data_IF_431294818634
#
_entry.id   IF_431294818634
#
_cell.length_a   1.000
_cell.length_b   1.000
_cell.length_c   1.000
_cell.angle_alpha   90.00
_cell.angle_beta   90.00
_cell.angle_gamma   90.00
#
_symmetry.space_group_name_H-M   'P 1'
#
loop_
_entity.id
_entity.type
_entity.pdbx_description
1 polymer ?
#
# COMPACT_ATOMS: atom_id res chain seq x y z
N UNK A 1 -22.02 -5.34 2.68
CA UNK A 1 -21.05 -6.22 3.09
C UNK A 1 -19.71 -5.27 3.08
N UNK A 2 -18.79 -5.20 2.75
CA UNK A 2 -17.27 -5.02 3.17
C UNK A 2 -16.71 -6.32 2.55
N UNK A 3 -16.06 -6.50 1.42
CA UNK A 3 -15.59 -7.58 1.23
C UNK A 3 -14.02 -6.77 1.31
N UNK A 4 -13.19 -7.93 1.87
CA UNK A 4 -12.07 -7.65 1.94
C UNK A 4 -11.61 -8.47 0.58
N UNK A 5 -10.41 -7.16 -0.21
CA UNK A 5 -9.89 -7.83 -1.44
C UNK A 5 -8.51 -8.07 -0.82
N UNK A 6 -7.73 -9.47 -0.92
CA UNK A 6 -6.35 -9.37 -0.96
C UNK A 6 -5.45 -9.06 -2.64
N UNK A 7 -4.07 -8.94 -2.07
CA UNK A 7 -3.35 -8.86 -3.21
C UNK A 7 -2.37 -9.34 -2.85
N UNK A 8 -1.39 -10.04 -3.97
CA UNK A 8 0.24 -10.25 -3.41
C UNK A 8 0.61 -8.79 -4.27
N UNK A 9 1.79 -8.03 -3.83
CA UNK A 9 2.36 -6.96 -4.26
C UNK A 9 3.58 -7.30 -4.88
N UNK A 10 3.99 -7.04 -5.81
CA UNK A 10 5.32 -7.32 -6.00
C UNK A 10 6.06 -5.43 -6.03
N UNK A 11 7.36 -5.65 -6.96
CA UNK A 11 8.15 -4.41 -6.89
C UNK A 11 7.74 -2.76 -7.47
N UNK A 12 6.71 -3.03 -8.81
CA UNK A 12 5.86 -2.08 -8.96
C UNK A 12 5.28 -1.61 -8.14
N UNK A 13 5.10 0.21 -8.09
CA UNK A 13 3.62 0.49 -7.33
C UNK A 13 2.54 0.46 -7.83
N UNK A 14 1.50 -0.12 -6.80
CA UNK A 14 0.31 -0.21 -6.94
C UNK A 14 -0.59 0.37 -5.95
N UNK A 15 -1.76 1.18 -6.86
CA UNK A 15 -2.53 1.92 -6.16
C UNK A 15 -3.76 1.35 -5.08
N UNK A 16 -3.66 1.61 -3.61
CA UNK A 16 -4.17 1.47 -3.11
C UNK A 16 -5.47 1.76 -2.37
N UNK A 17 -5.29 3.21 -2.45
CA UNK A 17 -6.70 4.46 -2.66
C UNK A 17 -6.74 5.36 -3.58
N UNK A 18 -7.17 6.39 -3.53
CA UNK A 18 -7.41 7.13 -4.33
C UNK A 18 -7.50 8.87 -3.55
N UNK A 19 -7.56 8.70 -2.25
CA UNK A 19 -7.71 9.71 -1.44
C UNK A 19 -9.21 9.73 -1.39
N UNK A 20 -10.39 9.26 -1.91
CA UNK A 20 -11.95 9.63 -1.76
C UNK A 20 -12.19 8.82 -0.52
N UNK A 21 -12.13 7.56 -0.13
CA UNK A 21 -12.03 6.57 1.19
C UNK A 21 -11.62 6.13 1.67
N UNK A 22 -11.95 6.23 3.37
CA UNK A 22 -10.92 5.22 4.03
C UNK A 22 -10.78 4.37 3.77
N UNK A 23 -10.15 3.92 3.65
CA UNK A 23 -9.76 2.41 3.89
C UNK A 23 -8.74 2.00 5.09
N UNK A 24 -9.02 0.01 5.72
CA UNK A 24 -7.92 -0.20 6.24
C UNK A 24 -6.78 -1.17 5.62
N UNK A 25 -5.89 -1.07 6.04
CA UNK A 25 -5.11 -2.15 5.70
C UNK A 25 -3.86 -3.18 6.46
N UNK A 26 -4.24 -3.89 5.75
CA UNK A 26 -3.40 -4.99 6.61
C UNK A 26 -2.12 -6.10 6.22
N UNK A 27 -0.52 -5.48 5.95
CA UNK A 27 0.09 -5.59 5.57
C UNK A 27 1.10 -6.73 6.09
N UNK A 28 1.21 -7.88 5.56
CA UNK A 28 1.79 -9.06 5.85
C UNK A 28 3.31 -9.26 4.79
N UNK A 29 4.29 -9.56 5.74
CA UNK A 29 5.49 -9.09 5.05
C UNK A 29 6.43 -7.64 4.80
N UNK A 30 7.12 -6.93 4.38
CA UNK A 30 7.83 -5.76 4.09
C UNK A 30 7.07 -4.90 3.52
N UNK A 31 6.36 -3.94 3.07
CA UNK A 31 5.86 -2.81 1.82
C UNK A 31 6.70 -1.52 1.95
N UNK A 32 6.96 -0.77 1.45
CA UNK A 32 6.80 0.63 1.28
C UNK A 32 6.17 1.10 0.47
N UNK A 33 6.01 2.28 1.03
CA UNK A 33 4.35 2.92 1.12
C UNK A 33 4.82 4.96 0.89
N UNK A 34 3.70 5.47 0.18
CA UNK A 34 4.11 6.84 -0.19
C UNK A 34 2.18 7.50 -0.65
N UNK A 35 2.08 8.17 -0.47
CA UNK A 35 0.72 9.74 -0.85
C UNK A 35 1.31 10.03 -2.24
N UNK A 36 0.90 10.22 -3.11
CA UNK A 36 0.95 10.40 -4.34
C UNK A 36 0.14 10.22 -5.24
N UNK A 37 -0.11 11.86 -5.92
CA UNK A 37 -1.33 11.97 -6.57
C UNK A 37 -1.55 11.11 -8.24
N UNK A 38 -0.50 10.58 -8.35
CA UNK A 38 0.07 9.82 -9.77
C UNK A 38 1.14 8.74 -9.38
N UNK A 39 0.95 7.68 -9.88
CA UNK A 39 1.72 6.56 -10.23
C UNK A 39 2.72 7.04 -9.68
N UNK A 40 3.86 6.87 -8.88
CA UNK A 40 5.27 7.28 -8.21
C UNK A 40 6.42 6.90 -9.13
N UNK A 41 7.55 7.08 -9.21
CA UNK A 41 8.68 6.55 -9.78
C UNK A 41 9.47 5.69 -9.07
N UNK A 42 10.28 5.31 -9.52
CA UNK A 42 10.92 4.07 -8.38
C UNK A 42 11.83 4.46 -7.65
N UNK A 43 12.06 5.42 -7.43
CA UNK A 43 13.01 6.74 -6.66
C UNK A 43 12.69 7.50 -5.18
N UNK A 44 11.27 7.08 -5.64
CA UNK A 44 10.50 7.88 -4.70
C UNK A 44 10.70 7.77 -3.21
N UNK A 45 10.62 9.09 -2.62
CA UNK A 45 10.52 8.20 -1.07
C UNK A 45 9.83 8.38 -0.28
N UNK A 46 9.43 6.84 0.26
CA UNK A 46 8.51 6.38 0.69
C UNK A 46 8.62 6.07 2.46
N UNK A 47 7.67 5.65 2.93
CA UNK A 47 7.83 5.15 4.30
C UNK A 47 7.97 3.34 4.47
N UNK A 48 8.77 3.08 5.14
CA UNK A 48 8.84 1.27 4.90
C UNK A 48 7.63 0.83 6.52
N UNK A 49 6.89 -0.17 6.06
CA UNK A 49 6.42 -1.10 7.19
C UNK A 49 6.21 -2.32 7.45
N UNK A 50 5.91 -2.59 8.14
CA UNK A 50 6.53 -4.17 8.01
C UNK A 50 5.04 -4.93 9.27
N UNK A 51 4.22 -6.16 8.94
CA UNK A 51 3.47 -7.04 9.33
C UNK A 51 2.37 -5.82 10.27
N UNK A 52 2.50 -4.89 9.64
CA UNK A 52 1.61 -3.66 10.37
C UNK A 52 -0.27 -3.55 9.81
N UNK A 53 -1.16 -2.71 10.63
CA UNK A 53 -2.37 -2.42 10.40
C UNK A 53 -2.29 -0.69 9.94
N UNK A 54 -2.78 -0.59 8.77
CA UNK A 54 -2.93 1.25 8.67
C UNK A 54 -4.31 1.28 8.24
N UNK A 55 -4.70 2.53 8.68
CA UNK A 55 -5.91 3.43 8.79
C UNK A 55 -5.60 4.80 7.48
N UNK A 56 -6.00 4.72 6.46
CA UNK A 56 -5.56 5.38 5.42
C UNK A 56 -7.00 6.09 5.24
N UNK A 57 -7.02 7.39 5.46
CA UNK A 57 -8.05 8.67 5.59
C UNK A 57 -8.04 9.46 4.12
N UNK A 58 -8.94 10.27 3.42
CA UNK A 58 -8.93 11.19 2.74
C UNK A 58 -7.71 12.05 3.32
N UNK A 59 -7.35 13.37 2.53
CA UNK A 59 -7.13 13.04 1.27
C UNK A 59 -6.02 12.18 0.64
N UNK A 60 -5.51 11.39 1.34
CA UNK A 60 -4.15 9.95 0.94
C UNK A 60 -4.48 9.24 -0.44
N UNK A 61 -3.59 9.44 -1.34
CA UNK A 61 -3.40 8.59 -2.63
C UNK A 61 -2.62 7.20 -2.18
N UNK A 62 -3.00 6.46 -1.32
CA UNK A 62 -1.86 5.30 -0.99
C UNK A 62 -1.26 4.68 -2.32
N UNK A 63 0.00 4.77 -2.13
CA UNK A 63 0.75 3.37 -3.18
C UNK A 63 1.48 2.83 -2.13
N UNK A 64 1.42 1.53 -2.69
CA UNK A 64 2.10 0.56 -1.89
C UNK A 64 3.29 -0.34 -3.20
N UNK A 65 4.29 -0.44 -2.98
CA UNK A 65 5.50 -2.01 -3.16
C UNK A 65 5.68 -2.68 -2.20
N UNK A 66 6.19 -3.93 -2.78
CA UNK A 66 6.89 -4.70 -1.71
C UNK A 66 7.86 -4.10 -1.23
N UNK A 67 9.23 -4.30 -0.60
CA UNK A 67 10.26 -3.65 0.10
C UNK A 67 11.27 -4.12 -0.61
N UNK A 68 12.74 -4.11 -0.82
CA UNK A 68 13.45 -4.49 -1.87
C UNK A 68 13.94 -5.44 -1.09
N UNK A 69 13.92 -6.36 0.30
CA UNK A 69 14.09 -7.63 0.81
C UNK A 69 13.52 -8.62 0.46
N UNK A 70 11.93 -8.74 0.31
CA UNK A 70 11.06 -9.59 0.14
C UNK A 70 10.25 -10.16 -0.80
N UNK A 71 10.48 -9.26 -1.74
CA UNK A 71 10.58 -9.25 -3.57
C UNK A 71 9.08 -9.59 -3.69
N UNK A 72 8.13 -9.95 -2.39
CA UNK A 72 6.40 -9.48 -3.10
C UNK A 72 5.81 -9.32 -1.33
N UNK A 73 4.81 -8.33 -1.33
CA UNK A 73 4.29 -8.64 0.10
C UNK A 73 2.45 -8.53 -0.17
N UNK A 74 2.42 -9.18 1.03
CA UNK A 74 0.95 -9.66 0.87
C UNK A 74 -0.01 -8.65 1.70
N UNK A 75 -1.14 -7.79 0.95
CA UNK A 75 -1.41 -6.87 1.45
C UNK A 75 -3.97 -7.08 1.49
N UNK A 76 -4.10 -7.09 2.69
CA UNK A 76 -5.44 -7.10 2.61
C UNK A 76 -6.57 -5.77 2.93
N UNK A 77 -6.73 -5.69 2.57
CA UNK A 77 -7.86 -4.03 2.16
C UNK A 77 -9.66 -4.17 2.79
N UNK A 78 -9.85 -3.61 3.23
CA UNK A 78 -10.89 -3.48 4.18
C UNK A 78 -11.93 -2.33 3.86
#
# INVERSE_FOLDING_TARGET
MMATTAKTIGRDWEQITDGTQTKVIQITGSADVCDSPTKPDEEQASLSFSNTELTITPPTALWIRASWFTGSVHVAIL
#
